data_IF_411013059599
#
_entry.id   IF_411013059599
#
_cell.length_a   1.000
_cell.length_b   1.000
_cell.length_c   1.000
_cell.angle_alpha   90.00
_cell.angle_beta   90.00
_cell.angle_gamma   90.00
#
_symmetry.space_group_name_H-M   'P 1'
#
loop_
_entity.id
_entity.type
_entity.pdbx_description
1 polymer ?
#
# COMPACT_ATOMS: atom_id res chain seq x y z
N UNK A 1 -23.67 20.18 5.71
CA UNK A 1 -23.10 19.00 5.70
C UNK A 1 -23.53 18.43 4.14
N UNK A 2 -22.29 18.18 3.68
CA UNK A 2 -22.42 17.70 2.50
C UNK A 2 -22.76 16.62 2.63
N UNK A 3 -23.70 16.25 1.57
CA UNK A 3 -23.88 14.42 1.74
C UNK A 3 -22.43 13.70 0.91
N UNK A 4 -22.80 12.37 1.38
CA UNK A 4 -21.64 11.21 0.60
C UNK A 4 -21.93 11.39 -1.03
N UNK A 5 -23.04 11.56 -1.27
CA UNK A 5 -22.76 11.96 -3.03
C UNK A 5 -22.48 12.98 -3.60
N UNK A 6 -22.47 13.88 -2.57
CA UNK A 6 -22.39 15.29 -3.35
C UNK A 6 -21.03 15.33 -3.11
N UNK A 7 -19.99 15.08 -1.94
CA UNK A 7 -18.79 14.39 -2.02
C UNK A 7 -18.15 13.91 -2.84
N UNK A 8 -18.48 12.86 -3.71
CA UNK A 8 -18.12 11.74 -4.07
C UNK A 8 -18.19 12.28 -5.90
N UNK A 9 -19.60 12.95 -6.24
CA UNK A 9 -19.71 13.98 -7.20
C UNK A 9 -18.60 15.35 -7.47
N UNK A 10 -18.43 15.93 -6.39
CA UNK A 10 -17.34 17.20 -6.49
C UNK A 10 -15.77 16.59 -6.75
N UNK A 11 -15.22 15.12 -5.88
CA UNK A 11 -14.39 14.34 -6.08
C UNK A 11 -14.19 14.12 -7.74
N UNK A 12 -15.37 13.52 -8.38
CA UNK A 12 -15.06 13.23 -9.63
C UNK A 12 -15.19 14.59 -10.79
N UNK A 13 -15.40 15.54 -10.27
CA UNK A 13 -15.54 16.72 -10.71
C UNK A 13 -13.71 17.24 -11.14
N UNK A 14 -13.40 17.35 -9.61
CA UNK A 14 -12.14 17.62 -9.80
C UNK A 14 -11.14 16.96 -10.06
N UNK A 15 -11.15 15.66 -10.45
CA UNK A 15 -10.35 14.80 -10.88
C UNK A 15 -10.60 15.16 -12.22
N UNK A 16 -11.91 15.23 -13.35
CA UNK A 16 -11.55 15.17 -14.62
C UNK A 16 -10.89 16.68 -14.69
N UNK A 17 -10.68 17.81 -14.05
CA UNK A 17 -10.34 18.78 -13.85
C UNK A 17 -9.05 19.16 -13.82
N UNK A 18 -8.67 17.92 -13.10
CA UNK A 18 -7.27 17.60 -12.90
C UNK A 18 -6.31 16.71 -13.73
N UNK A 19 -7.11 16.18 -14.65
CA UNK A 19 -6.22 15.40 -15.14
C UNK A 19 -5.84 15.77 -16.20
N UNK A 20 -5.47 16.54 -17.05
CA UNK A 20 -4.69 17.28 -18.09
C UNK A 20 -3.33 17.72 -17.24
N UNK A 21 -3.00 18.23 -15.72
CA UNK A 21 -2.70 18.89 -15.38
C UNK A 21 -1.46 17.88 -14.55
N UNK A 22 -1.92 16.19 -14.60
CA UNK A 22 -1.35 15.17 -13.51
C UNK A 22 0.56 14.67 -14.13
N UNK A 23 0.08 15.07 -15.46
CA UNK A 23 1.43 14.96 -16.01
C UNK A 23 2.66 15.78 -15.32
N UNK A 24 2.13 17.13 -14.97
CA UNK A 24 3.04 18.01 -14.52
C UNK A 24 3.17 17.82 -12.98
N UNK A 25 2.88 16.92 -12.47
CA UNK A 25 2.86 16.39 -10.59
C UNK A 25 3.79 15.12 -10.85
N UNK A 26 4.76 14.93 -11.00
CA UNK A 26 5.85 13.37 -11.08
C UNK A 26 5.62 13.16 -9.56
N UNK A 27 5.58 11.81 -9.79
CA UNK A 27 4.83 10.80 -8.45
C UNK A 27 6.12 10.20 -8.36
N UNK A 28 7.26 9.99 -7.16
CA UNK A 28 8.24 8.93 -6.92
C UNK A 28 7.36 7.66 -6.42
N UNK A 29 7.19 6.20 -6.22
CA UNK A 29 6.84 5.44 -5.79
C UNK A 29 7.88 4.43 -5.65
N UNK A 30 8.62 4.31 -3.81
CA UNK A 30 9.47 2.63 -4.41
C UNK A 30 9.10 1.91 -2.44
N UNK A 31 10.12 1.16 -2.31
CA UNK A 31 10.68 0.62 -3.04
C UNK A 31 10.94 -0.90 -3.16
N UNK A 32 9.80 -1.70 -2.81
CA UNK A 32 9.96 -2.76 -3.02
C UNK A 32 9.09 -3.81 -3.97
N UNK A 33 9.27 -4.99 -3.64
CA UNK A 33 8.85 -5.78 -5.16
C UNK A 33 8.52 -7.35 -4.41
N UNK A 34 7.52 -7.91 -5.08
CA UNK A 34 7.12 -9.65 -4.46
C UNK A 34 7.03 -9.76 -5.76
N UNK A 35 6.90 -11.34 -6.08
CA UNK A 35 6.62 -12.31 -7.08
C UNK A 35 5.64 -13.07 -5.63
N UNK A 36 4.53 -13.14 -5.97
CA UNK A 36 3.65 -14.32 -5.27
C UNK A 36 3.13 -15.24 -6.07
N UNK A 37 3.66 -16.11 -5.57
CA UNK A 37 3.52 -17.68 -6.21
C UNK A 37 1.75 -18.46 -5.82
N UNK A 38 1.00 -18.23 -6.25
CA UNK A 38 -0.56 -18.66 -5.91
C UNK A 38 -0.11 -20.69 -6.03
N UNK A 39 -0.69 -20.95 -4.49
CA UNK A 39 -0.10 -22.20 -4.69
C UNK A 39 -1.39 -23.06 -4.21
N UNK A 40 -1.85 -24.39 -4.65
CA UNK A 40 -2.35 -25.53 -4.29
C UNK A 40 -1.51 -26.29 -3.52
N UNK A 41 -1.61 -26.54 -2.25
CA UNK A 41 -0.85 -28.03 -1.50
C UNK A 41 -1.13 -29.25 -1.77
N UNK A 42 -0.98 -30.23 -1.96
CA UNK A 42 -1.18 -31.52 -2.35
C UNK A 42 -1.49 -32.26 -1.02
N UNK A 43 -3.01 -32.91 -1.20
CA UNK A 43 -3.34 -34.29 -0.48
C UNK A 43 -2.68 -35.34 -0.80
N UNK A 44 -2.92 -35.70 -1.97
CA UNK A 44 -2.83 -37.14 -2.58
C UNK A 44 -2.53 -36.68 -4.56
N UNK A 45 -1.28 -37.42 -4.91
CA UNK A 45 -1.37 -37.39 -6.08
C UNK A 45 -1.94 -38.94 -6.77
N UNK A 46 -2.74 -38.89 -7.60
CA UNK A 46 -3.49 -39.71 -8.29
C UNK A 46 -2.75 -40.53 -9.93
N UNK A 47 -1.85 -39.71 -10.16
CA UNK A 47 -1.21 -39.39 -11.39
C UNK A 47 0.02 -38.50 -11.72
N UNK A 48 1.04 -38.78 -12.67
CA UNK A 48 2.11 -38.07 -12.43
C UNK A 48 1.85 -36.80 -13.57
N UNK A 49 0.59 -36.86 -13.81
CA UNK A 49 -0.44 -35.32 -15.06
C UNK A 49 -0.10 -34.12 -13.91
N UNK A 50 0.10 -33.39 -14.55
CA UNK A 50 0.05 -31.62 -13.75
C UNK A 50 -1.32 -31.59 -12.67
N UNK A 51 -2.27 -31.75 -13.09
CA UNK A 51 -3.78 -32.20 -12.63
C UNK A 51 -4.11 -33.14 -11.67
N UNK A 52 -3.40 -34.32 -11.72
CA UNK A 52 -3.64 -35.32 -11.44
C UNK A 52 -3.74 -35.50 -9.97
N UNK A 53 -4.11 -34.75 -9.07
CA UNK A 53 -3.75 -34.61 -7.40
C UNK A 53 -5.22 -34.02 -6.74
N UNK A 54 -5.36 -34.63 -5.91
CA UNK A 54 -6.12 -33.63 -4.62
C UNK A 54 -5.51 -33.04 -3.37
N UNK A 55 -6.51 -31.52 -3.65
CA UNK A 55 -5.52 -30.68 -3.12
C UNK A 55 -6.01 -30.43 -1.04
N UNK A 56 -5.46 -30.22 -0.63
CA UNK A 56 -5.56 -29.85 1.08
C UNK A 56 -6.75 -28.72 0.74
N UNK A 57 -7.68 -27.85 0.81
CA UNK A 57 -9.07 -28.08 1.25
C UNK A 57 -8.81 -26.68 2.15
N UNK A 58 -8.62 -27.25 3.39
CA UNK A 58 -8.49 -26.41 4.59
C UNK A 58 -7.40 -25.71 5.36
N UNK A 59 -7.24 -24.92 6.27
CA UNK A 59 -6.43 -24.72 7.01
C UNK A 59 -6.08 -25.44 7.84
N UNK A 60 -7.39 -25.97 8.64
CA UNK A 60 -7.03 -26.97 9.73
C UNK A 60 -6.46 -28.61 9.69
N UNK A 61 -6.78 -28.99 7.73
CA UNK A 61 -6.46 -29.93 7.13
C UNK A 61 -5.34 -30.17 7.22
N UNK A 62 -4.22 -28.43 6.58
CA UNK A 62 -2.64 -28.59 6.17
C UNK A 62 -1.97 -28.79 7.62
N UNK A 63 -2.78 -27.88 8.70
CA UNK A 63 -2.25 -27.75 9.92
C UNK A 63 -1.80 -28.99 10.85
N UNK A 64 -2.82 -30.14 10.47
CA UNK A 64 -2.73 -31.47 10.87
C UNK A 64 -2.19 -31.79 10.52
N UNK A 65 -1.83 -31.81 8.98
CA UNK A 65 -0.62 -32.26 8.20
C UNK A 65 0.77 -31.85 8.66
N UNK A 66 0.74 -30.26 9.12
CA UNK A 66 2.40 -30.24 9.30
C UNK A 66 2.75 -30.70 10.77
N UNK A 67 1.56 -30.36 11.61
CA UNK A 67 1.71 -31.42 13.22
C UNK A 67 2.16 -32.65 12.87
N UNK A 68 1.44 -33.43 12.00
CA UNK A 68 1.89 -35.05 12.20
C UNK A 68 3.57 -35.38 11.59
N UNK A 69 3.99 -33.76 11.09
CA UNK A 69 5.58 -34.06 10.65
C UNK A 69 6.43 -33.83 12.33
N UNK A 70 6.05 -33.52 13.76
CA UNK A 70 6.79 -33.20 14.86
C UNK A 70 7.35 -34.39 14.71
N UNK A 71 8.94 -34.51 15.50
CA UNK A 71 9.36 -35.60 15.62
C UNK A 71 10.40 -36.45 14.51
N UNK A 72 9.29 -36.02 13.13
CA UNK A 72 10.08 -36.96 11.89
C UNK A 72 9.94 -35.86 10.60
N UNK A 73 10.68 -35.90 9.66
CA UNK A 73 10.42 -35.52 8.38
C UNK A 73 8.89 -35.62 7.73
N UNK A 74 8.57 -34.27 6.97
CA UNK A 74 7.26 -34.77 5.84
C UNK A 74 7.37 -34.24 4.65
N UNK A 75 7.39 -34.62 3.81
CA UNK A 75 7.37 -33.98 2.08
C UNK A 75 6.02 -33.53 2.10
N UNK A 76 5.76 -32.36 1.57
CA UNK A 76 4.04 -31.77 1.26
C UNK A 76 4.78 -31.02 -0.45
N UNK A 77 3.62 -31.49 -1.27
CA UNK A 77 3.76 -30.91 -2.18
C UNK A 77 3.28 -29.94 -2.65
N UNK A 78 3.59 -28.87 -3.22
CA UNK A 78 3.32 -28.01 -3.91
C UNK A 78 2.73 -27.68 -5.52
N UNK A 79 1.65 -27.13 -5.79
CA UNK A 79 1.87 -26.64 -7.08
C UNK A 79 1.34 -25.28 -7.34
N UNK A 80 2.25 -24.88 -7.92
CA UNK A 80 2.15 -23.55 -8.21
C UNK A 80 1.38 -23.14 -8.92
N UNK A 81 0.04 -22.58 -9.19
CA UNK A 81 -1.13 -22.58 -10.51
C UNK A 81 -0.61 -21.11 -11.12
N UNK A 82 -0.15 -19.90 -10.48
CA UNK A 82 0.06 -18.83 -10.91
C UNK A 82 0.47 -17.92 -10.57
N UNK A 83 2.10 -17.26 -11.05
CA UNK A 83 2.57 -16.47 -10.49
C UNK A 83 2.27 -14.86 -11.04
N UNK A 84 2.06 -14.35 -9.99
CA UNK A 84 1.53 -12.84 -10.23
C UNK A 84 2.64 -11.88 -9.43
N UNK A 85 2.38 -10.71 -10.00
CA UNK A 85 3.38 -10.14 -9.57
C UNK A 85 2.84 -9.05 -7.94
N UNK A 86 3.50 -8.50 -7.04
CA UNK A 86 2.84 -8.31 -5.63
C UNK A 86 3.79 -7.17 -5.61
N UNK A 87 3.24 -6.79 -4.02
CA UNK A 87 4.24 -5.07 -3.09
C UNK A 87 3.78 -4.54 -3.38
N UNK A 88 3.52 -3.53 -2.46
CA UNK A 88 2.66 -2.41 -2.17
C UNK A 88 3.35 -1.46 -2.80
N UNK A 89 4.50 -0.80 -3.23
CA UNK A 89 5.02 -0.17 -3.77
C UNK A 89 4.56 -0.50 -5.61
N UNK A 90 4.55 -1.45 -5.92
CA UNK A 90 3.96 -2.00 -7.61
C UNK A 90 2.55 -1.78 -7.30
N UNK A 91 2.01 -2.10 -6.55
CA UNK A 91 0.12 -2.06 -6.40
C UNK A 91 -0.11 -0.70 -6.30
N UNK A 92 0.17 -0.14 -5.06
CA UNK A 92 0.31 1.78 -5.04
C UNK A 92 0.63 2.74 -6.22
N UNK A 93 1.55 1.92 -6.81
CA UNK A 93 2.23 2.88 -8.32
C UNK A 93 1.53 2.88 -9.20
N UNK A 94 1.23 1.33 -9.51
CA UNK A 94 0.32 0.92 -11.06
C UNK A 94 -1.14 1.49 -10.81
N UNK A 95 -1.01 1.44 -9.55
CA UNK A 95 -2.73 2.81 -9.63
C UNK A 95 -2.70 4.06 -9.69
N UNK A 96 -2.25 4.10 -9.13
CA UNK A 96 -1.93 5.98 -9.41
C UNK A 96 -1.48 6.15 -11.13
N UNK A 97 -0.61 5.31 -11.69
CA UNK A 97 -0.35 5.06 -12.83
C UNK A 97 -1.61 4.77 -14.36
N UNK A 98 -2.15 3.90 -14.05
CA UNK A 98 -3.21 3.89 -14.22
C UNK A 98 -4.76 4.79 -14.09
N UNK A 99 -4.36 5.61 -12.97
CA UNK A 99 -5.63 6.95 -13.04
C UNK A 99 -4.83 7.87 -13.68
N UNK A 100 -3.53 8.01 -14.13
CA UNK A 100 -2.98 9.24 -15.38
C UNK A 100 -1.75 9.97 -14.39
N UNK A 101 -1.54 9.64 -13.39
CA UNK A 101 -0.38 9.88 -12.81
C UNK A 101 1.22 9.57 -13.44
N UNK A 102 2.01 10.85 -13.51
CA UNK A 102 3.46 10.52 -13.89
C UNK A 102 4.13 10.02 -12.98
N UNK A 103 4.05 8.36 -12.44
CA UNK A 103 4.54 7.76 -12.09
C UNK A 103 6.04 7.10 -11.96
N UNK A 104 7.25 7.21 -11.50
CA UNK A 104 8.61 6.84 -11.41
C UNK A 104 8.57 6.06 -10.40
N UNK A 105 8.66 4.83 -10.61
CA UNK A 105 8.82 3.45 -9.81
C UNK A 105 10.77 3.29 -9.70
N UNK A 106 10.97 3.28 -8.44
CA UNK A 106 12.18 2.58 -7.98
C UNK A 106 11.69 1.36 -6.89
N UNK A 107 12.67 0.35 -7.47
CA UNK A 107 12.20 -1.01 -6.65
C UNK A 107 12.99 -2.53 -6.73
N UNK A 108 12.52 -3.19 -6.00
CA UNK A 108 13.09 -4.82 -6.98
C UNK A 108 12.11 -5.36 -7.54
N UNK A 109 12.22 -5.07 -8.33
CA UNK A 109 11.50 -5.56 -10.01
C UNK A 109 12.40 -5.96 -11.04
N UNK A 110 13.73 -5.87 -10.94
CA UNK A 110 14.60 -6.70 -11.80
C UNK A 110 14.31 -8.25 -11.79
N UNK A 111 15.23 -8.43 -12.80
CA UNK A 111 15.90 -10.52 -12.51
C UNK A 111 16.61 -10.75 -12.09
N UNK A 112 16.20 -11.82 -12.25
CA UNK A 112 17.26 -12.45 -11.09
C UNK A 112 18.58 -12.63 -12.02
N UNK A 113 18.71 -12.74 -13.66
CA UNK A 113 20.08 -12.96 -14.39
C UNK A 113 20.27 -11.62 -14.45
N UNK A 114 19.48 -10.66 -14.78
CA UNK A 114 19.79 -9.05 -14.85
C UNK A 114 18.87 -8.16 -14.00
N UNK A 115 19.73 -7.61 -12.87
CA UNK A 115 19.35 -6.82 -11.72
C UNK A 115 18.75 -5.43 -12.27
N UNK A 116 18.98 -5.14 -13.61
CA UNK A 116 18.74 -3.95 -14.13
C UNK A 116 17.71 -3.67 -15.23
N UNK A 117 17.15 -4.87 -15.58
CA UNK A 117 16.21 -4.85 -16.37
C UNK A 117 14.60 -5.16 -15.83
N UNK A 118 13.88 -5.11 -16.01
CA UNK A 118 12.24 -5.42 -15.19
C UNK A 118 12.00 -6.79 -15.77
N UNK A 119 11.74 -7.52 -14.37
CA UNK A 119 11.08 -8.83 -14.70
C UNK A 119 9.96 -9.07 -15.73
N UNK A 120 9.96 -9.74 -16.49
CA UNK A 120 8.75 -9.87 -17.36
C UNK A 120 7.46 -10.14 -16.98
N UNK A 121 7.24 -10.36 -15.10
CA UNK A 121 6.24 -10.43 -14.44
C UNK A 121 5.92 -9.14 -14.28
N UNK A 122 6.14 -7.93 -13.85
CA UNK A 122 6.15 -6.60 -14.08
C UNK A 122 5.60 -5.87 -15.16
N UNK A 123 6.00 -6.56 -15.97
CA UNK A 123 5.76 -5.61 -17.62
C UNK A 123 4.47 -5.08 -17.63
N UNK A 124 3.16 -5.68 -16.97
CA UNK A 124 1.98 -4.64 -17.34
C UNK A 124 1.61 -4.11 -16.30
N UNK A 125 2.68 -3.68 -15.15
CA UNK A 125 2.76 -2.74 -14.11
C UNK A 125 3.64 -1.47 -14.67
N UNK A 126 4.89 -1.70 -15.27
CA UNK A 126 5.71 -1.39 -15.56
C UNK A 126 4.76 -0.44 -16.98
N UNK A 127 4.04 -0.99 -17.85
CA UNK A 127 3.93 -0.39 -18.73
C UNK A 127 2.81 1.08 -18.61
N UNK A 128 2.54 1.20 -17.31
CA UNK A 128 1.35 1.92 -16.71
C UNK A 128 2.16 3.12 -15.48
N UNK A 129 3.29 2.99 -15.80
CA UNK A 129 4.74 3.61 -15.13
C UNK A 129 5.13 5.05 -16.11
N UNK A 130 5.60 5.90 -16.05
CA UNK A 130 6.34 6.88 -16.80
C UNK A 130 7.47 6.09 -17.05
N UNK A 131 8.46 6.01 -16.06
CA UNK A 131 9.13 5.18 -15.56
C UNK A 131 9.60 3.95 -14.64
N UNK A 132 10.32 2.84 -15.03
CA UNK A 132 10.44 1.99 -13.63
C UNK A 132 12.26 1.69 -13.52
N UNK A 133 12.84 1.71 -12.59
CA UNK A 133 13.96 2.16 -12.34
C UNK A 133 14.19 0.37 -11.08
N UNK A 134 14.53 -0.53 -11.69
CA UNK A 134 14.89 -1.56 -10.93
C UNK A 134 16.31 -1.36 -10.12
N UNK A 135 15.74 -2.35 -8.84
CA UNK A 135 17.46 -1.92 -8.22
C UNK A 135 17.62 -3.05 -7.04
N UNK A 136 17.36 -4.21 -7.64
CA UNK A 136 17.39 -5.71 -7.34
C UNK A 136 16.21 -6.45 -7.76
N UNK A 137 16.13 -7.89 -7.47
CA UNK A 137 15.41 -9.02 -7.87
C UNK A 137 13.95 -8.73 -6.55
N UNK A 138 13.21 -8.91 -7.67
CA UNK A 138 11.93 -9.34 -6.46
C UNK A 138 12.20 -9.85 -5.00
N UNK A 139 11.48 -9.96 -3.92
CA UNK A 139 11.31 -11.14 -2.99
C UNK A 139 10.14 -11.89 -3.36
N UNK A 140 10.05 -12.83 -2.75
CA UNK A 140 8.82 -14.20 -3.30
C UNK A 140 8.10 -14.16 -1.84
N UNK A 141 6.45 -14.32 -2.17
CA UNK A 141 5.68 -14.86 -1.18
C UNK A 141 5.08 -16.15 -2.04
N UNK A 142 5.16 -17.39 -0.92
CA UNK A 142 4.37 -18.53 -1.57
C UNK A 142 2.67 -18.23 -0.53
N UNK A 143 1.78 -17.91 -1.38
CA UNK A 143 0.53 -18.31 -1.35
C UNK A 143 -0.48 -19.55 -1.15
N UNK A 144 -0.44 -20.02 -0.11
CA UNK A 144 -1.01 -21.35 0.20
C UNK A 144 -2.39 -20.88 0.10
N UNK A 145 -3.40 -21.25 -0.79
CA UNK A 145 -4.53 -20.86 -1.64
C UNK A 145 -5.73 -22.40 -0.33
N UNK A 146 -6.49 -21.90 0.40
CA UNK A 146 -7.53 -23.11 0.75
C UNK A 146 -8.61 -22.45 0.43
N UNK A 147 -9.95 -23.44 0.90
CA UNK A 147 -11.10 -22.89 0.81
C UNK A 147 -11.62 -22.10 1.81
N UNK A 148 -11.24 -22.43 2.87
CA UNK A 148 -11.46 -21.22 4.45
C UNK A 148 -10.63 -19.99 4.49
N UNK A 149 -9.28 -19.59 3.52
CA UNK A 149 -8.73 -18.94 3.88
C UNK A 149 -7.44 -18.89 3.09
N UNK A 150 -6.05 -18.54 3.59
CA UNK A 150 -4.84 -18.53 3.34
C UNK A 150 -3.45 -18.42 3.86
N UNK A 151 -2.62 -18.95 3.76
CA UNK A 151 -1.02 -18.58 4.52
C UNK A 151 -0.32 -18.06 3.14
N UNK A 152 0.29 -16.91 3.46
CA UNK A 152 1.27 -15.85 2.99
C UNK A 152 2.63 -16.17 3.21
N UNK A 153 3.49 -17.05 2.69
CA UNK A 153 5.20 -17.08 3.28
C UNK A 153 6.05 -16.52 2.69
N UNK A 154 6.07 -15.21 3.07
CA UNK A 154 7.13 -14.52 2.70
C UNK A 154 8.67 -14.42 2.78
N UNK A 155 8.74 -14.37 1.81
CA UNK A 155 10.72 -14.53 1.86
C UNK A 155 11.00 -13.18 1.81
N UNK A 156 11.31 -12.39 2.04
CA UNK A 156 11.91 -10.53 2.35
C UNK A 156 13.74 -10.43 1.50
N UNK A 157 14.26 -11.61 1.89
CA UNK A 157 15.65 -11.33 2.16
C UNK A 157 15.93 -10.12 0.77
N UNK A 158 15.76 -10.52 -0.33
CA UNK A 158 16.01 -9.56 -1.37
C UNK A 158 15.08 -8.07 -0.93
N UNK A 159 14.09 -7.55 -0.68
CA UNK A 159 13.91 -6.24 -0.35
C UNK A 159 14.75 -5.76 0.88
N UNK A 160 14.92 -6.51 1.65
CA UNK A 160 15.35 -6.29 3.46
C UNK A 160 16.92 -5.69 2.70
N UNK A 161 17.32 -5.71 1.74
CA UNK A 161 18.98 -5.07 1.23
C UNK A 161 18.77 -3.92 1.23
N UNK A 162 17.57 -3.27 0.53
CA UNK A 162 17.18 -2.02 -0.11
C UNK A 162 17.39 -1.19 0.80
N UNK A 163 18.51 -0.46 1.02
CA UNK A 163 19.02 0.73 1.96
C UNK A 163 19.35 2.38 0.98
N UNK A 164 19.50 3.27 1.60
CA UNK A 164 19.84 4.61 1.34
C UNK A 164 21.51 4.39 0.07
N UNK A 165 22.35 3.53 0.85
CA UNK A 165 23.62 3.64 0.01
C UNK A 165 23.62 2.84 -1.21
N UNK A 166 22.78 1.10 -0.87
CA UNK A 166 22.60 0.48 -2.26
C UNK A 166 21.73 1.27 -3.34
N UNK A 167 20.51 2.39 -2.83
CA UNK A 167 19.73 3.17 -3.50
C UNK A 167 20.68 4.48 -4.70
N UNK A 168 21.23 4.92 -3.93
CA UNK A 168 22.09 5.68 -4.48
C UNK A 168 23.35 4.79 -5.69
N UNK A 169 23.97 3.56 -5.12
CA UNK A 169 24.74 3.04 -5.74
C UNK A 169 24.02 2.43 -7.11
N UNK A 170 22.75 2.38 -7.13
CA UNK A 170 21.93 1.28 -8.12
C UNK A 170 21.48 2.95 -9.29
N UNK A 171 20.95 3.89 -8.24
CA UNK A 171 19.71 4.59 -9.35
C UNK A 171 21.79 5.49 -10.10
N UNK A 172 22.06 6.05 -8.99
CA UNK A 172 23.15 7.39 -9.11
C UNK A 172 22.59 8.37 -7.96
N UNK A 173 23.36 8.77 -7.66
CA UNK A 173 23.19 9.94 -6.04
C UNK A 173 22.87 11.14 -7.12
N UNK A 174 23.01 11.48 -7.78
CA UNK A 174 22.49 13.07 -8.98
C UNK A 174 21.32 12.64 -9.35
N UNK A 175 21.19 11.33 -10.00
CA UNK A 175 19.68 11.12 -10.27
C UNK A 175 18.53 10.90 -9.45
N UNK A 176 18.94 10.07 -8.34
CA UNK A 176 17.96 10.13 -7.52
C UNK A 176 17.81 10.97 -6.52
N UNK A 177 18.19 12.12 -6.55
CA UNK A 177 18.14 13.61 -5.61
C UNK A 177 17.48 14.08 -6.77
N UNK A 178 17.45 14.03 -8.19
CA UNK A 178 16.27 14.71 -8.83
C UNK A 178 15.53 14.69 -9.36
N UNK A 179 15.62 13.30 -9.10
CA UNK A 179 14.09 12.46 -8.73
C UNK A 179 13.24 12.59 -7.65
N UNK A 180 13.87 12.81 -6.79
CA UNK A 180 13.02 13.27 -5.45
C UNK A 180 13.18 14.89 -5.34
N UNK A 181 13.74 15.84 -5.79
CA UNK A 181 13.77 17.26 -5.98
C UNK A 181 12.23 17.58 -6.91
N UNK A 182 12.10 16.46 -7.82
CA UNK A 182 11.04 17.17 -9.41
C UNK A 182 10.15 16.88 -8.70
N UNK A 183 10.13 15.13 -7.66
CA UNK A 183 8.54 14.90 -7.20
C UNK A 183 7.24 15.53 -6.44
N UNK A 184 6.67 15.46 -6.49
CA UNK A 184 5.33 16.35 -5.81
C UNK A 184 4.60 15.51 -4.76
N UNK A 185 5.13 14.13 -5.00
CA UNK A 185 4.83 13.35 -3.90
C UNK A 185 5.96 12.46 -3.98
N UNK A 186 5.80 11.56 -3.42
CA UNK A 186 6.99 10.37 -2.56
C UNK A 186 5.93 9.29 -1.71
N UNK A 187 6.00 8.29 -2.22
CA UNK A 187 5.09 7.21 -1.42
C UNK A 187 6.52 6.27 -1.29
N UNK A 188 6.39 6.02 -0.07
CA UNK A 188 7.61 4.78 0.50
C UNK A 188 6.37 4.19 1.55
N UNK A 189 6.20 2.73 0.71
CA UNK A 189 5.46 1.69 1.49
C UNK A 189 6.33 0.60 2.02
N UNK A 190 5.78 -0.36 2.74
CA UNK A 190 6.00 -1.20 3.63
C UNK A 190 7.45 -1.60 4.48
N UNK A 191 7.36 -0.62 5.72
CA UNK A 191 8.17 -0.28 6.23
C UNK A 191 8.77 -1.85 6.78
N UNK A 192 7.78 -3.02 7.68
CA UNK A 192 8.10 -3.85 8.11
C UNK A 192 8.97 -4.74 7.25
N UNK A 193 8.54 -5.14 5.93
CA UNK A 193 9.48 -5.81 5.52
C UNK A 193 10.95 -5.58 4.52
N UNK A 194 10.50 -4.37 4.60
CA UNK A 194 12.41 -3.42 4.12
C UNK A 194 13.14 -3.04 5.62
N UNK A 195 14.14 -3.82 5.65
CA UNK A 195 14.64 -3.66 6.50
C UNK A 195 15.94 -2.57 6.85
N UNK A 196 15.77 -2.37 5.15
CA UNK A 196 16.84 -0.97 5.03
C UNK A 196 16.36 0.66 4.68
N UNK A 197 15.07 0.34 5.36
CA UNK A 197 14.10 1.75 4.60
C UNK A 197 13.99 2.80 5.74
N UNK A 198 14.42 2.47 6.50
CA UNK A 198 14.60 3.70 8.00
C UNK A 198 16.42 4.42 7.57
N UNK A 199 17.08 3.96 7.06
CA UNK A 199 18.09 4.64 6.12
C UNK A 199 18.10 5.17 5.54
N UNK A 200 16.76 4.70 4.70
CA UNK A 200 16.32 5.52 3.16
C UNK A 200 15.56 6.92 3.71
N UNK A 201 14.65 6.85 5.27
CA UNK A 201 13.96 8.07 5.52
C UNK A 201 15.21 9.19 5.70
N UNK A 202 16.22 8.21 7.12
CA UNK A 202 17.46 9.23 7.17
C UNK A 202 18.24 10.37 6.23
N UNK A 203 18.50 9.09 5.08
CA UNK A 203 19.07 9.79 4.03
C UNK A 203 18.60 10.67 3.69
N UNK A 204 17.09 10.82 2.91
CA UNK A 204 16.08 11.66 2.89
C UNK A 204 16.01 12.78 3.59
N UNK A 205 16.52 13.00 4.79
CA UNK A 205 16.43 13.76 5.86
C UNK A 205 17.26 14.47 6.16
N UNK A 206 18.57 13.89 5.50
CA UNK A 206 19.63 14.12 5.42
C UNK A 206 20.27 15.00 4.60
N UNK A 207 20.43 14.11 3.60
CA UNK A 207 21.05 14.62 2.27
C UNK A 207 20.42 15.66 1.30
N UNK A 208 18.98 15.43 1.13
CA UNK A 208 18.18 15.91 0.49
C UNK A 208 17.23 16.55 0.68
N UNK A 209 15.91 16.65 1.41
CA UNK A 209 15.19 17.32 2.30
C UNK A 209 15.18 18.83 2.58
N UNK A 210 16.88 18.98 3.22
CA UNK A 210 17.00 20.31 3.41
C UNK A 210 17.13 21.41 2.43
N UNK A 211 17.89 20.41 1.15
CA UNK A 211 17.93 21.38 -0.26
C UNK A 211 17.03 21.88 -0.49
N UNK A 212 15.83 21.62 -0.32
CA UNK A 212 14.68 22.17 -0.91
C UNK A 212 14.08 22.98 -0.60
N UNK A 213 14.58 24.03 0.71
CA UNK A 213 13.80 24.97 1.38
C UNK A 213 12.65 24.97 1.10
N UNK A 214 12.17 26.17 0.69
CA UNK A 214 10.58 26.55 0.62
C UNK A 214 9.80 25.46 -0.36
N UNK A 215 10.54 25.10 -0.42
CA UNK A 215 10.23 23.80 -1.91
C UNK A 215 9.32 22.50 -1.10
N UNK A 216 10.44 22.37 -0.14
CA UNK A 216 9.84 21.11 0.51
C UNK A 216 8.07 20.83 1.32
N UNK A 217 7.81 22.32 1.23
CA UNK A 217 6.09 22.57 2.14
C UNK A 217 5.69 22.28 1.12
N UNK A 218 5.59 22.27 -0.22
CA UNK A 218 4.50 21.93 -1.72
C UNK A 218 4.73 21.43 -2.27
N UNK A 219 5.44 19.81 -1.50
CA UNK A 219 5.63 18.01 -1.59
C UNK A 219 4.75 17.57 -0.34
N UNK A 220 4.68 16.01 -0.74
CA UNK A 220 3.89 15.11 0.10
C UNK A 220 4.50 14.00 0.49
N UNK A 221 4.77 13.43 1.22
CA UNK A 221 5.56 12.01 1.29
C UNK A 221 4.40 11.63 2.10
N UNK A 222 3.93 10.09 1.61
CA UNK A 222 2.69 9.28 2.08
C UNK A 222 3.32 8.14 2.34
N UNK A 223 3.42 7.27 3.99
CA UNK A 223 4.22 6.22 4.29
C UNK A 223 2.80 5.29 4.58
N UNK A 224 3.37 3.84 4.41
CA UNK A 224 2.40 2.67 4.55
C UNK A 224 3.44 1.79 5.50
N UNK A 225 3.17 1.35 6.90
CA UNK A 225 4.10 0.62 7.36
C UNK A 225 3.66 -0.96 7.31
N UNK A 226 2.71 -1.80 6.18
CA UNK A 226 2.55 -2.66 6.28
C UNK A 226 2.70 -3.86 7.57
N UNK A 227 1.82 -3.86 8.15
CA UNK A 227 1.01 -5.03 9.09
C UNK A 227 2.38 -4.75 10.44
N UNK A 228 2.86 -3.62 10.98
CA UNK A 228 3.14 -3.14 12.03
C UNK A 228 3.27 -4.36 13.65
N UNK A 229 2.19 -5.58 13.27
CA UNK A 229 2.31 -6.19 14.17
C UNK A 229 3.41 -7.12 14.05
N UNK A 230 3.81 -7.05 13.36
CA UNK A 230 5.32 -7.78 13.26
C UNK A 230 6.33 -7.60 13.69
N UNK A 231 6.37 -6.04 14.01
CA UNK A 231 7.76 -5.59 14.95
C UNK A 231 7.27 -5.25 16.17
N UNK A 232 8.59 -5.13 17.00
CA UNK A 232 8.35 -4.85 18.51
C UNK A 232 8.15 -3.34 18.86
N UNK A 233 7.33 -3.25 20.00
CA UNK A 233 6.60 -1.54 20.08
C UNK A 233 8.01 -0.89 20.02
N UNK A 234 9.22 -1.32 20.90
CA UNK A 234 10.46 -0.21 20.62
C UNK A 234 10.83 -0.03 18.76
N UNK A 235 10.33 -0.46 18.40
CA UNK A 235 10.69 -0.52 16.88
C UNK A 235 9.87 0.40 15.92
N UNK A 236 8.31 0.20 16.73
CA UNK A 236 7.47 1.24 16.02
C UNK A 236 7.54 2.02 16.51
N UNK A 237 8.33 2.57 17.69
CA UNK A 237 8.53 3.99 18.41
C UNK A 237 9.49 4.39 17.80
N UNK A 238 10.13 3.81 17.62
CA UNK A 238 11.45 4.30 16.79
C UNK A 238 10.80 4.78 14.85
N UNK A 239 10.15 4.41 14.65
CA UNK A 239 10.01 4.50 13.11
C UNK A 239 9.05 6.08 13.31
N UNK A 240 8.27 6.02 14.34
CA UNK A 240 7.34 7.13 14.92
C UNK A 240 8.01 8.18 15.21
N UNK A 241 9.23 8.53 15.59
CA UNK A 241 10.35 8.99 15.46
C UNK A 241 10.57 9.68 14.31
N UNK A 242 11.07 8.97 13.30
CA UNK A 242 11.63 9.01 12.21
C UNK A 242 10.42 9.61 11.17
N UNK A 243 9.32 9.29 11.27
CA UNK A 243 8.22 9.76 11.07
C UNK A 243 7.73 11.15 10.98
N UNK A 244 7.93 11.59 12.30
CA UNK A 244 7.37 13.01 12.82
C UNK A 244 9.17 13.82 12.68
N UNK A 245 10.59 13.43 12.47
CA UNK A 245 11.47 13.92 11.41
C UNK A 245 11.13 13.85 10.16
N UNK A 246 10.34 13.16 9.02
CA UNK A 246 10.50 13.25 7.97
C UNK A 246 9.36 14.64 7.63
N UNK A 247 8.29 14.61 8.66
CA UNK A 247 7.11 15.76 8.63
C UNK A 247 7.61 17.21 8.71
N UNK A 248 8.90 17.47 9.88
CA UNK A 248 9.25 18.40 9.94
C UNK A 248 9.47 19.17 9.02
N UNK A 249 9.97 18.37 7.93
CA UNK A 249 10.95 18.94 6.92
C UNK A 249 9.87 19.01 5.44
N UNK A 250 9.47 17.83 5.30
CA UNK A 250 8.29 17.66 4.21
C UNK A 250 6.90 16.42 4.78
N UNK A 251 5.65 17.52 4.70
CA UNK A 251 4.41 16.75 5.05
C UNK A 251 4.36 15.56 4.60
N UNK A 252 3.66 14.74 5.74
CA UNK A 252 3.70 13.65 5.68
C UNK A 252 2.12 12.84 5.79
N UNK A 253 1.40 11.94 4.75
CA UNK A 253 0.62 11.63 4.86
C UNK A 253 0.86 9.85 5.20
N UNK A 254 0.85 9.35 6.95
CA UNK A 254 0.35 7.85 7.18
C UNK A 254 -0.86 7.42 7.14
N UNK A 255 -0.81 6.76 5.88
CA UNK A 255 -2.00 5.45 6.05
C UNK A 255 -1.68 4.08 6.39
N UNK A 256 -2.91 3.88 7.01
CA UNK A 256 -3.38 2.97 8.16
C UNK A 256 -4.29 1.89 8.07
N UNK A 257 -4.23 0.99 8.10
CA UNK A 257 -5.56 -0.07 8.22
C UNK A 257 -5.86 -0.09 9.45
N UNK A 258 -7.36 -0.48 9.58
CA UNK A 258 -7.46 -0.72 10.89
C UNK A 258 -6.79 -1.18 12.07
N UNK A 259 -6.22 -2.42 11.48
CA UNK A 259 -5.61 -3.38 12.72
C UNK A 259 -4.44 -2.87 12.96
N UNK A 260 -3.48 -1.52 11.60
CA UNK A 260 -2.58 -0.91 11.95
C UNK A 260 -2.71 0.23 12.90
N UNK A 261 -3.67 0.28 12.82
CA UNK A 261 -4.26 2.19 13.90
C UNK A 261 -4.28 1.68 14.83
N UNK A 262 -5.12 0.53 15.70
CA UNK A 262 -5.33 -0.01 16.32
C UNK A 262 -3.52 -0.77 16.67
N UNK A 263 -2.85 -1.23 16.64
CA UNK A 263 -1.33 -1.53 16.85
C UNK A 263 -1.06 -0.05 17.08
N UNK A 264 -0.43 0.95 16.19
CA UNK A 264 0.07 2.37 16.59
C UNK A 264 -0.78 2.59 17.55
N UNK A 265 -1.96 2.79 17.90
CA UNK A 265 -3.25 3.12 19.04
C UNK A 265 -2.15 2.80 20.89
N UNK A 266 -2.39 1.48 20.29
CA UNK A 266 -1.39 0.86 21.50
C UNK A 266 -0.50 1.11 22.06
N UNK A 267 0.34 1.21 20.98
CA UNK A 267 2.20 1.62 20.98
C UNK A 267 2.09 3.15 21.66
N UNK A 268 1.04 3.82 21.02
CA UNK A 268 0.85 5.55 21.52
C UNK A 268 0.49 5.53 22.92
N UNK A 269 -0.35 4.33 23.33
CA UNK A 269 -1.23 3.96 24.92
C UNK A 269 -2.61 5.20 24.58
N UNK A 270 -3.26 5.07 23.19
CA UNK A 270 -4.49 5.77 22.82
C UNK A 270 -5.39 4.88 23.05
N UNK A 271 -6.92 5.20 23.70
CA UNK A 271 -7.90 4.91 23.87
C UNK A 271 -8.93 5.25 22.71
N UNK A 272 -8.86 5.50 21.67
CA UNK A 272 -9.83 6.65 20.23
C UNK A 272 -10.74 5.39 19.79
N UNK A 273 -9.84 3.93 19.73
CA UNK A 273 -10.34 2.96 18.85
C UNK A 273 -11.51 1.68 19.29
N UNK A 274 -11.54 1.86 20.85
CA UNK A 274 -12.40 0.94 20.93
C UNK A 274 -13.74 0.20 20.85
N UNK A 275 -14.20 0.98 19.62
CA UNK A 275 -15.48 0.97 19.42
C UNK A 275 -15.70 0.88 18.08
N UNK A 276 -13.95 0.57 17.48
CA UNK A 276 -14.14 0.56 15.80
C UNK A 276 -14.66 -0.55 15.30
N UNK A 277 -14.83 -1.61 15.97
CA UNK A 277 -15.76 -2.53 15.07
C UNK A 277 -17.15 -2.83 15.38
N UNK A 278 -17.90 -1.88 16.05
CA UNK A 278 -19.07 -1.52 16.39
C UNK A 278 -20.01 -0.48 15.91
N UNK A 279 -21.28 0.02 15.95
CA UNK A 279 -22.26 0.19 15.03
C UNK A 279 -21.63 2.03 15.27
N UNK A 280 -20.83 2.39 16.55
CA UNK A 280 -19.77 3.78 16.06
C UNK A 280 -18.60 3.75 15.09
N UNK A 281 -18.45 2.56 14.73
CA UNK A 281 -17.07 2.65 13.85
C UNK A 281 -16.73 3.95 12.77
N UNK A 282 -17.50 4.68 12.40
CA UNK A 282 -17.02 5.70 11.40
C UNK A 282 -16.81 6.99 12.68
N UNK A 283 -17.02 7.42 13.57
CA UNK A 283 -16.46 8.17 14.23
C UNK A 283 -15.78 7.92 15.02
N UNK A 284 -15.79 6.07 15.85
CA UNK A 284 -14.59 5.70 16.28
C UNK A 284 -13.24 5.96 15.78
N UNK A 285 -13.31 5.32 14.23
CA UNK A 285 -11.94 5.68 13.43
C UNK A 285 -11.34 7.09 13.06
N UNK A 286 -12.78 7.69 13.32
CA UNK A 286 -12.22 9.50 12.80
C UNK A 286 -11.51 10.27 14.34
N UNK A 287 -12.39 9.65 15.28
CA UNK A 287 -11.01 9.88 16.37
C UNK A 287 -10.17 9.72 16.77
N UNK A 288 -9.70 7.97 16.39
CA UNK A 288 -8.60 7.58 16.24
C UNK A 288 -7.58 8.30 15.11
N UNK A 289 -8.05 8.52 14.01
CA UNK A 289 -6.81 9.30 13.22
C UNK A 289 -6.85 10.75 13.68
N UNK A 290 -7.86 11.38 14.40
CA UNK A 290 -7.54 12.73 15.09
C UNK A 290 -6.37 12.34 16.31
N UNK A 291 -6.92 11.49 16.69
CA UNK A 291 -5.74 10.93 18.47
C UNK A 291 -4.63 10.76 18.00
N UNK A 292 -4.36 9.98 17.14
CA UNK A 292 -2.95 9.35 16.44
C UNK A 292 -2.19 10.76 15.72
N UNK A 293 -3.17 11.49 15.20
CA UNK A 293 -2.60 12.68 14.02
C UNK A 293 -1.81 13.66 15.59
N UNK A 294 -2.62 13.70 15.58
CA UNK A 294 -2.20 14.81 17.16
C UNK A 294 -1.55 14.26 18.35
N UNK A 295 -1.14 13.27 18.57
CA UNK A 295 -0.15 12.29 19.14
C UNK A 295 1.35 12.57 18.53
N UNK A 296 1.26 12.49 17.13
CA UNK A 296 2.29 12.16 16.31
C UNK A 296 2.86 13.93 16.18
N UNK A 297 2.06 14.64 15.78
CA UNK A 297 2.05 15.97 15.21
C UNK A 297 2.38 16.19 13.70
N UNK A 298 2.03 15.18 13.39
CA UNK A 298 1.99 15.32 11.49
C UNK A 298 0.83 15.90 10.72
N UNK A 299 1.00 16.03 9.22
CA UNK A 299 0.09 16.51 8.40
C UNK A 299 -1.23 16.07 8.83
N UNK A 300 -1.07 14.48 8.17
CA UNK A 300 -1.85 13.80 8.39
C UNK A 300 -2.09 12.10 8.18
N UNK A 301 -3.10 11.52 9.03
CA UNK A 301 -3.23 10.23 8.76
C UNK A 301 -4.79 10.05 8.54
N UNK A 302 -4.45 9.06 7.70
CA UNK A 302 -5.99 8.00 6.95
C UNK A 302 -5.75 6.68 7.81
N UNK A 303 -7.34 6.24 8.09
CA UNK A 303 -7.43 5.02 8.81
C UNK A 303 -8.74 4.54 7.80
N UNK A 304 -8.34 3.44 7.12
CA UNK A 304 -9.14 2.48 6.40
C UNK A 304 -9.81 1.43 6.52
N UNK A 305 -10.57 1.19 7.42
CA UNK A 305 -11.47 0.38 7.32
C UNK A 305 -11.84 -0.55 6.19
N UNK A 306 -12.51 -1.58 6.01
CA UNK A 306 -13.09 -2.51 4.92
C UNK A 306 -14.26 -1.39 4.83
N UNK A 307 -15.01 -0.81 5.54
CA UNK A 307 -16.61 -0.11 5.13
C UNK A 307 -16.28 1.49 4.35
N UNK A 308 -15.30 1.75 5.26
CA UNK A 308 -15.05 3.07 4.63
C UNK A 308 -13.77 3.52 5.07
N UNK A 309 -13.32 4.97 5.17
CA UNK A 309 -12.19 5.19 5.74
C UNK A 309 -12.34 6.51 6.59
N UNK A 310 -11.49 6.76 7.79
CA UNK A 310 -11.34 8.49 8.12
C UNK A 310 -10.16 8.94 7.99
N UNK A 311 -9.87 10.18 7.94
CA UNK A 311 -8.81 10.61 7.74
C UNK A 311 -8.72 12.44 8.89
N UNK A 312 -6.99 12.66 9.21
CA UNK A 312 -7.60 14.08 9.99
C UNK A 312 -5.98 14.38 9.69
N UNK A 313 -6.01 15.92 9.64
CA UNK A 313 -4.83 16.89 8.87
C UNK A 313 -5.04 18.19 9.97
N UNK A 314 -3.79 18.47 9.48
CA UNK A 314 -2.42 19.70 10.67
C UNK A 314 -4.09 20.84 10.48
N UNK A 315 -4.56 21.02 9.49
CA UNK A 315 -5.76 22.12 9.70
C UNK A 315 -6.93 21.79 10.51
N UNK A 316 -7.01 21.06 11.20
CA UNK A 316 -7.80 20.54 12.37
C UNK A 316 -9.05 20.07 11.85
N UNK A 317 -9.18 19.83 10.37
CA UNK A 317 -10.10 18.67 9.79
C UNK A 317 -10.33 17.36 9.94
N UNK A 318 -11.39 16.50 10.36
CA UNK A 318 -11.41 15.14 9.91
C UNK A 318 -12.49 15.02 10.05
N UNK A 319 -12.75 13.92 8.82
CA UNK A 319 -13.83 13.42 8.17
C UNK A 319 -13.81 11.85 8.08
N UNK A 320 -15.17 11.53 8.52
CA UNK A 320 -15.13 9.56 7.84
C UNK A 320 -16.27 9.66 6.55
N UNK A 321 -15.86 9.21 5.45
CA UNK A 321 -16.22 8.57 4.41
C UNK A 321 -16.93 7.14 4.35
N UNK A 322 -18.32 6.88 4.32
CA UNK A 322 -19.16 5.39 3.79
C UNK A 322 -18.28 4.79 2.68
N UNK A 323 -17.55 3.63 2.36
CA UNK A 323 -16.84 3.20 1.34
C UNK A 323 -18.46 2.33 0.73
N UNK A 324 -17.49 1.74 -0.33
CA UNK A 324 -18.61 0.95 -1.45
C UNK A 324 -17.78 -0.62 -0.93
N UNK A 325 -18.66 -0.39 0.21
CA UNK A 325 -18.33 -1.72 0.77
C UNK A 325 -19.37 -3.05 0.10
N UNK A 326 -18.38 -4.24 0.08
CA UNK A 326 -18.75 -5.74 -0.62
C UNK A 326 -18.52 -6.98 -0.05
N UNK A 327 -19.38 -7.52 0.14
CA UNK A 327 -19.43 -8.98 1.07
C UNK A 327 -18.80 -9.88 0.31
N UNK A 328 -18.18 -10.07 -1.15
CA UNK A 328 -18.03 -10.99 -2.18
C UNK A 328 -16.79 -10.31 -3.18
N UNK A 329 -15.40 -9.83 -2.71
CA UNK A 329 -14.92 -9.44 -3.66
C UNK A 329 -14.16 -10.17 -4.65
N UNK A 330 -14.24 -9.92 -6.17
CA UNK A 330 -13.48 -10.84 -6.71
C UNK A 330 -11.97 -10.73 -6.53
N UNK A 331 -11.28 -10.17 -5.73
CA UNK A 331 -9.96 -9.72 -5.25
C UNK A 331 -9.76 -8.90 -4.21
N UNK A 332 -9.33 -9.35 -3.15
CA UNK A 332 -8.93 -8.40 -1.82
C UNK A 332 -7.79 -7.92 -2.08
N UNK A 333 -6.76 -8.85 -1.97
CA UNK A 333 -5.34 -8.40 -1.95
C UNK A 333 -4.85 -7.24 -2.83
N UNK A 334 -4.10 -6.12 -2.42
CA UNK A 334 -4.19 -4.91 -3.04
C UNK A 334 -4.76 -3.98 -2.62
N UNK A 335 -6.10 -4.77 -2.03
CA UNK A 335 -7.15 -3.39 -1.87
C UNK A 335 -6.77 -2.27 -1.23
N UNK A 336 -5.79 -2.06 0.60
CA UNK A 336 -5.51 -1.21 0.57
C UNK A 336 -4.30 -0.64 0.13
N UNK A 337 -3.59 -1.01 -0.96
CA UNK A 337 -2.38 -0.31 -2.13
C UNK A 337 -3.22 0.65 -2.75
N UNK A 338 -4.49 0.16 -3.51
CA UNK A 338 -5.60 0.92 -4.18
C UNK A 338 -6.25 2.12 -3.48
N UNK A 339 -6.28 1.84 -1.87
CA UNK A 339 -6.99 3.02 -1.49
C UNK A 339 -5.80 3.68 -1.15
N UNK A 340 -4.54 3.69 -1.35
CA UNK A 340 -3.48 4.57 -0.72
C UNK A 340 -3.47 5.27 -2.16
N UNK A 341 -3.38 4.63 -3.04
CA UNK A 341 -3.16 5.50 -4.79
C UNK A 341 -4.50 6.31 -4.74
N UNK A 342 -5.47 6.26 -4.74
CA UNK A 342 -6.63 7.15 -4.38
C UNK A 342 -6.19 8.13 -3.45
N UNK A 343 -6.23 8.28 -2.56
CA UNK A 343 -6.22 9.50 -1.53
C UNK A 343 -4.93 10.02 -2.18
N UNK A 344 -3.92 9.32 -2.31
CA UNK A 344 -2.83 9.99 -2.82
C UNK A 344 -2.93 11.03 -4.01
N UNK A 345 -3.76 10.94 -4.67
CA UNK A 345 -4.22 11.17 -5.77
C UNK A 345 -5.07 12.05 -5.97
N UNK A 346 -5.85 11.69 -5.05
CA UNK A 346 -7.12 13.14 -4.46
C UNK A 346 -5.99 14.20 -3.75
N UNK A 347 -4.64 14.21 -3.24
CA UNK A 347 -4.11 14.91 -2.39
C UNK A 347 -3.30 15.76 -3.55
N UNK A 348 -2.90 14.93 -4.59
CA UNK A 348 -2.36 15.64 -6.11
C UNK A 348 -3.39 16.64 -6.97
N UNK A 349 -4.28 16.09 -6.70
CA UNK A 349 -5.97 17.18 -7.48
C UNK A 349 -6.12 17.80 -6.73
N UNK A 350 -5.38 18.28 -5.47
CA UNK A 350 -5.67 19.87 -4.47
C UNK A 350 -7.30 19.27 -3.76
N UNK A 351 -7.56 18.15 -3.90
CA UNK A 351 -8.92 17.96 -3.36
C UNK A 351 -8.85 17.84 -2.13
N UNK A 352 -10.21 18.80 -1.15
CA UNK A 352 -10.87 18.89 0.36
C UNK A 352 -10.60 17.07 0.61
N UNK A 353 -10.34 16.83 2.26
CA UNK A 353 -9.73 15.90 3.03
C UNK A 353 -11.14 15.12 2.68
N UNK A 354 -12.40 15.24 2.74
CA UNK A 354 -13.28 14.07 2.33
C UNK A 354 -13.74 13.83 0.86
N UNK A 355 -12.91 14.86 -0.12
CA UNK A 355 -13.63 14.40 -1.28
C UNK A 355 -11.41 13.17 -1.89
N UNK A 356 -10.66 13.48 -0.83
CA UNK A 356 -9.66 12.60 -0.85
C UNK A 356 -10.06 11.06 -0.76
N UNK A 357 -10.86 10.99 0.73
CA UNK A 357 -11.82 9.77 1.47
C UNK A 357 -12.75 8.96 0.56
N UNK A 358 -13.19 9.83 -0.42
CA UNK A 358 -13.92 9.47 -1.38
C UNK A 358 -13.40 8.96 -2.95
N UNK A 359 -12.97 9.39 -3.12
CA UNK A 359 -11.39 8.90 -4.25
C UNK A 359 -11.06 7.69 -4.48
N UNK A 360 -10.11 8.07 -2.63
CA UNK A 360 -9.63 6.68 -1.86
C UNK A 360 -10.49 5.40 -2.17
N UNK A 361 -11.56 5.73 -1.63
CA UNK A 361 -12.63 4.54 -0.86
C UNK A 361 -13.33 4.17 -2.76
N UNK A 362 -13.56 4.81 -3.85
CA UNK A 362 -13.90 4.52 -4.62
C UNK A 362 -12.42 3.87 -5.24
N UNK A 363 -11.59 4.12 -5.70
CA UNK A 363 -10.26 3.53 -5.98
C UNK A 363 -10.14 1.71 -5.37
N UNK A 364 -10.43 1.42 -4.31
CA UNK A 364 -10.17 0.44 -3.27
C UNK A 364 -11.56 -0.64 -4.07
N UNK A 365 -13.07 0.02 -4.10
CA UNK A 365 -13.50 -0.40 -4.24
C UNK A 365 -13.74 -0.51 -5.33
N UNK A 366 -13.62 -0.28 -6.83
CA UNK A 366 -13.31 -0.38 -8.17
C UNK A 366 -12.42 -1.76 -8.16
N UNK A 367 -11.56 -1.36 -7.66
CA UNK A 367 -10.44 -2.74 -7.68
C UNK A 367 -10.94 -4.00 -7.25
N UNK A 368 -11.85 -3.87 -6.26
CA UNK A 368 -12.37 -5.40 -5.37
C UNK A 368 -13.61 -6.00 -6.22
N UNK A 369 -14.05 -5.10 -7.10
CA UNK A 369 -14.97 -5.39 -8.15
C UNK A 369 -14.72 -5.98 -8.98
N UNK A 370 -13.60 -5.60 -10.19
CA UNK A 370 -13.10 -5.47 -11.13
C UNK A 370 -11.55 -6.58 -11.51
N UNK A 371 -11.53 -6.68 -10.78
CA UNK A 371 -10.13 -7.42 -10.21
C UNK A 371 -8.97 -6.91 -10.82
N UNK A 372 -9.05 -5.61 -11.25
CA UNK A 372 -7.97 -4.71 -11.89
C UNK A 372 -7.91 -3.32 -11.38
N UNK A 373 -6.92 -2.56 -11.63
CA UNK A 373 -6.70 -1.10 -11.09
C UNK A 373 -7.31 -0.20 -11.86
N UNK A 374 -8.62 0.92 -11.76
CA UNK A 374 -9.16 1.62 -11.95
C UNK A 374 -8.58 2.39 -12.98
N UNK A 375 -8.75 2.93 -13.90
CA UNK A 375 -8.33 4.35 -14.89
C UNK A 375 -9.23 5.23 -14.49
N UNK A 376 -8.72 6.36 -14.69
CA UNK A 376 -9.63 7.59 -14.48
C UNK A 376 -11.00 7.70 -14.90
N UNK A 377 -11.48 7.01 -16.32
CA UNK A 377 -13.08 7.14 -16.67
C UNK A 377 -13.97 6.29 -15.82
N UNK A 378 -13.11 5.03 -15.13
CA UNK A 378 -13.71 4.30 -14.35
C UNK A 378 -13.83 4.69 -12.83
N UNK A 379 -12.95 5.48 -12.24
CA UNK A 379 -13.03 6.35 -11.25
C UNK A 379 -13.87 7.69 -11.18
N UNK A 380 -14.22 7.93 -12.15
CA UNK A 380 -14.91 9.18 -12.60
C UNK A 380 -16.94 8.47 -12.56
N UNK A 381 -16.81 7.38 -12.97
CA UNK A 381 -17.93 6.75 -12.79
C UNK A 381 -18.35 6.00 -11.26
N UNK A 382 -17.77 5.30 -10.80
CA UNK A 382 -17.88 4.81 -9.65
C UNK A 382 -18.06 5.88 -8.31
N UNK A 383 -17.25 7.49 -8.90
CA UNK A 383 -17.34 8.40 -7.67
C UNK A 383 -19.32 8.94 -8.23
N UNK A 384 -19.65 9.50 -9.01
CA UNK A 384 -21.11 9.64 -9.71
C UNK A 384 -21.59 8.47 -9.38
N UNK A 385 -21.65 7.76 -9.65
CA UNK A 385 -22.83 6.48 -8.63
C UNK A 385 -21.96 5.83 -7.85
N UNK A 386 -21.56 5.87 -6.68
CA UNK A 386 -20.95 5.08 -5.90
C UNK A 386 -22.16 4.21 -5.02
N UNK A 387 -22.20 3.17 -5.27
CA UNK A 387 -22.40 1.92 -4.24
C UNK A 387 -23.00 2.10 -3.21
N UNK A 388 -23.79 2.00 -2.42
CA UNK A 388 -24.27 1.88 -0.74
C UNK A 388 -23.29 0.88 -0.43
N UNK A 389 -22.87 0.75 0.92
CA UNK A 389 -22.29 -0.21 1.13
C UNK A 389 -23.77 -1.41 1.53
N UNK A 390 -23.32 -2.61 1.27
CA UNK A 390 -23.61 -4.30 1.62
C UNK A 390 -23.60 -5.00 2.94
#
# INVERSE_FOLDING_TARGET
MRTRQDIASAAAEKLVAAAPSLEQKPVLIGFDGFVDSIIHVVDKRHSMKLDGFTRIRTLEHFAGRAAAAAGKSANIELVVEEDRFGGNGPLMAGGLGRAGAAVTYIGTVGRVDNPREVDPIYQPFAARCKRVIPVGPPAHTDALEFDDGKLMLGKPRNVMNVDWASLKQSVGAERLFALIENAALIGIVNWVMMGGVESIWDGLCDEVFPKLGGAAKKKRVFLDLCDPAKRSDSDIEGALVKIRRIDSLVPVTLGLNLSEAERIGAVLKLDALQDAHGPGRGQSVRFGAEAIRAKLGIDCVVIHPREGAAAANAKGMSHWFDGPFITEPKLSTGAGDHFNSGFSLGQLCGMELDECLALACATSGAYVRDAQSPDQARLAAMLRAMPGPQ
#
